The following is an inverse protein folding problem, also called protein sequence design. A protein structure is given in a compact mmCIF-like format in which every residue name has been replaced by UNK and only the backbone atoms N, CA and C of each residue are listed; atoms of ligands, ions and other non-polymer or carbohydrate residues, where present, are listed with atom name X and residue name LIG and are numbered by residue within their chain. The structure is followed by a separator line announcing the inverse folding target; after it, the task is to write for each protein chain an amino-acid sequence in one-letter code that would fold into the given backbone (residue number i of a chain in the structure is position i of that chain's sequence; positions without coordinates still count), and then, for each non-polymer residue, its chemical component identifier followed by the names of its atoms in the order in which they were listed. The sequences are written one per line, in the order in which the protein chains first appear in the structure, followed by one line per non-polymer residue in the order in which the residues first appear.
data_IF_558859601533
#
_entry.id   IF_558859601533
#
_cell.length_a   1.000
_cell.length_b   1.000
_cell.length_c   1.000
_cell.angle_alpha   90.00
_cell.angle_beta   90.00
_cell.angle_gamma   90.00
#
_symmetry.space_group_name_H-M   'P 1'
#
loop_
_entity.id
_entity.type
_entity.pdbx_description
1 polymer ?
#
# COMPACT_ATOMS: atom_id res chain seq x y z
N UNK A 1 2.40 5.42 -17.60
CA UNK A 1 1.66 5.15 -16.79
C UNK A 1 2.96 5.14 -15.60
N UNK A 2 2.90 6.01 -14.87
CA UNK A 2 3.80 6.10 -13.49
C UNK A 2 4.00 5.15 -12.61
N UNK A 3 4.73 4.17 -11.97
CA UNK A 3 4.46 3.46 -10.92
C UNK A 3 5.93 3.51 -10.16
N UNK A 4 5.43 3.72 -8.66
CA UNK A 4 5.85 4.34 -7.15
C UNK A 4 6.35 2.87 -6.33
N UNK A 5 7.12 2.58 -5.95
CA UNK A 5 7.56 1.49 -4.90
C UNK A 5 7.95 2.89 -3.56
N UNK A 6 6.94 2.16 -2.51
CA UNK A 6 7.20 2.56 -1.59
C UNK A 6 7.66 1.72 -0.45
N UNK A 7 8.51 1.58 0.32
CA UNK A 7 8.89 0.73 1.48
C UNK A 7 8.42 1.04 2.64
N UNK A 8 7.85 0.29 3.61
CA UNK A 8 7.00 -0.23 4.85
C UNK A 8 8.10 -0.59 5.77
N UNK A 9 7.85 -0.54 7.26
CA UNK A 9 9.02 -1.19 8.02
C UNK A 9 8.33 -2.63 8.73
N UNK A 10 7.27 -2.85 8.43
CA UNK A 10 6.85 -3.99 9.10
C UNK A 10 5.32 -3.94 8.47
N UNK A 11 5.05 -5.56 9.15
CA UNK A 11 3.83 -6.48 8.94
C UNK A 11 2.37 -5.16 9.79
N UNK A 12 2.37 -4.82 10.65
CA UNK A 12 1.30 -3.74 11.30
C UNK A 12 1.18 -2.39 10.35
N UNK A 13 2.23 -1.91 9.75
CA UNK A 13 2.29 -0.94 9.24
C UNK A 13 1.61 -1.08 7.72
N UNK A 14 1.38 -2.45 6.94
CA UNK A 14 1.12 -2.47 5.99
C UNK A 14 -0.54 -2.94 6.52
N UNK A 15 -0.80 -3.77 6.72
CA UNK A 15 -2.54 -3.53 7.76
C UNK A 15 -3.05 -2.54 8.12
N UNK A 16 -2.06 -1.49 8.69
CA UNK A 16 -2.85 -0.48 9.46
C UNK A 16 -3.25 0.22 7.29
N UNK A 17 -2.19 0.20 6.66
CA UNK A 17 -2.50 1.38 5.13
C UNK A 17 -3.75 0.52 4.71
N UNK A 18 -3.37 -0.79 4.48
CA UNK A 18 -4.94 -2.01 4.24
C UNK A 18 -6.21 -0.98 4.51
N UNK A 19 -6.30 -1.51 5.91
CA UNK A 19 -7.62 -0.85 6.43
C UNK A 19 -8.07 0.76 6.23
N UNK A 20 -6.32 1.58 6.21
CA UNK A 20 -7.04 3.14 5.73
C UNK A 20 -7.62 3.52 4.34
N UNK A 21 -7.12 2.67 3.26
CA UNK A 21 -7.44 2.17 1.88
C UNK A 21 -8.90 1.75 2.05
N UNK A 22 -9.15 0.90 2.78
CA UNK A 22 -10.73 0.47 2.95
C UNK A 22 -11.52 1.37 2.82
N UNK A 23 -11.25 1.91 4.33
CA UNK A 23 -12.40 3.21 4.98
C UNK A 23 -12.43 4.35 3.59
N UNK A 24 -11.13 4.53 3.28
CA UNK A 24 -11.25 5.33 2.45
C UNK A 24 -11.57 5.45 0.78
N UNK A 25 -12.20 4.29 0.75
CA UNK A 25 -12.65 3.60 -0.41
C UNK A 25 -12.28 3.42 -1.92
N UNK A 26 -10.48 2.94 -1.46
CA UNK A 26 -9.54 3.27 -2.55
C UNK A 26 -9.33 1.61 -2.59
N UNK A 27 -10.06 1.44 -3.64
CA UNK A 27 -9.31 0.25 -4.35
C UNK A 27 -7.99 -0.12 -4.33
N UNK A 28 -7.46 -0.82 -3.57
CA UNK A 28 -6.72 -1.75 -4.10
C UNK A 28 -6.64 -3.84 -3.36
N UNK A 29 -4.98 -4.09 -3.65
CA UNK A 29 -5.07 -5.46 -3.45
C UNK A 29 -3.86 -5.22 -2.35
N UNK A 30 -4.12 -6.32 -0.99
CA UNK A 30 -3.35 -6.44 -0.36
C UNK A 30 -3.18 -8.24 -0.49
N UNK A 31 -1.17 -8.52 -0.95
CA UNK A 31 -0.99 -9.44 -1.48
C UNK A 31 -0.10 -10.14 -0.33
N UNK A 32 -0.81 -11.71 0.36
CA UNK A 32 -0.22 -12.60 1.35
C UNK A 32 0.02 -13.35 0.66
N UNK A 33 1.46 -13.95 0.82
CA UNK A 33 2.82 -14.59 0.59
C UNK A 33 2.39 -16.37 1.42
N UNK A 34 2.28 -17.40 0.92
CA UNK A 34 2.19 -18.47 0.82
C UNK A 34 3.29 -19.59 0.94
N UNK A 35 3.77 -20.22 1.89
CA UNK A 35 2.77 -21.07 3.04
C UNK A 35 2.60 -20.22 4.02
N UNK A 36 3.66 -19.22 4.47
CA UNK A 36 4.08 -18.36 5.98
C UNK A 36 2.79 -17.65 5.99
N UNK A 37 1.89 -16.93 5.25
CA UNK A 37 0.39 -16.03 5.01
C UNK A 37 0.98 -15.26 5.94
N UNK A 38 1.84 -14.44 5.16
CA UNK A 38 2.58 -12.77 5.52
C UNK A 38 2.08 -11.85 4.57
N UNK A 39 1.68 -10.89 4.97
CA UNK A 39 1.58 -9.55 3.75
C UNK A 39 2.73 -9.37 3.20
N UNK A 40 3.11 -9.29 2.26
CA UNK A 40 4.44 -8.57 1.46
C UNK A 40 3.88 -7.56 0.97
N UNK A 41 3.27 -7.06 0.02
CA UNK A 41 2.89 -5.71 -0.74
C UNK A 41 1.55 -5.52 -0.52
N UNK A 42 1.46 -4.35 -1.05
CA UNK A 42 -0.05 -3.52 -1.42
C UNK A 42 0.23 -2.79 -2.57
N UNK A 43 -1.20 -3.39 -3.68
CA UNK A 43 -1.35 -2.46 -5.47
C UNK A 43 -2.34 -1.97 -5.03
N UNK A 44 -2.57 -0.58 -4.96
CA UNK A 44 -3.63 0.18 -5.84
C UNK A 44 -3.42 0.28 -6.89
N UNK A 45 -5.19 0.37 -7.48
CA UNK A 45 -5.30 1.06 -8.95
C UNK A 45 -5.00 2.21 -9.22
N UNK A 46 -4.63 2.47 -10.64
CA UNK A 46 -3.98 3.98 -11.38
C UNK A 46 -5.20 4.76 -10.76
N UNK A 47 -4.52 5.48 -10.05
CA UNK A 47 -5.26 6.79 -9.83
C UNK A 47 -4.54 7.67 -9.97
N UNK A 48 -5.18 9.43 -9.53
CA UNK A 48 -4.70 10.37 -9.93
C UNK A 48 -3.76 10.88 -8.59
N UNK A 49 -2.76 11.60 -8.65
CA UNK A 49 -1.76 11.87 -7.33
C UNK A 49 -2.22 12.72 -6.64
N UNK A 50 -3.17 13.25 -6.62
CA UNK A 50 -3.46 14.28 -5.80
C UNK A 50 -4.82 13.38 -4.80
N UNK A 51 -5.33 12.69 -5.07
CA UNK A 51 -6.48 11.45 -4.82
C UNK A 51 -5.46 10.43 -3.51
N UNK A 52 -4.55 9.93 -4.02
CA UNK A 52 -4.05 9.11 -3.12
C UNK A 52 -2.39 8.92 -2.16
N UNK A 53 -2.01 10.36 -2.72
CA UNK A 53 -0.77 11.15 -2.26
C UNK A 53 -0.69 11.20 -0.96
N UNK A 54 -1.71 11.70 0.11
CA UNK A 54 -1.69 11.56 1.48
C UNK A 54 -1.70 10.45 2.58
N UNK A 55 -2.29 9.35 1.78
CA UNK A 55 -2.06 7.71 2.30
C UNK A 55 -0.13 7.56 2.37
N UNK A 56 0.29 8.21 1.38
CA UNK A 56 1.79 7.32 0.76
C UNK A 56 2.53 8.05 1.32
N UNK A 57 2.69 9.88 1.71
CA UNK A 57 3.54 10.81 1.76
C UNK A 57 4.21 10.36 3.30
N UNK A 58 4.33 9.60 3.68
CA UNK A 58 4.84 9.19 4.98
C UNK A 58 5.62 8.21 4.50
N UNK A 59 5.39 7.21 3.58
CA UNK A 59 6.44 6.23 3.41
C UNK A 59 7.75 6.64 2.47
N UNK A 60 8.92 5.75 2.30
CA UNK A 60 10.16 6.22 1.62
C UNK A 60 10.39 5.74 0.51
N UNK A 61 10.96 6.17 -0.47
CA UNK A 61 11.00 5.58 -2.08
C UNK A 61 11.68 4.02 -1.43
N UNK A 62 11.01 2.62 -1.76
CA UNK A 62 12.23 1.40 -1.94
C UNK A 62 13.35 1.54 -2.67
N UNK A 63 14.46 1.18 -2.17
CA UNK A 63 15.77 1.21 -2.76
C UNK A 63 16.15 -0.30 -3.29
#
# INVERSE_FOLDING_TARGET
MHKVTLEVKGETQIRNLSEKLIAAGIAHKLWIEQPENIPTCIATRPYPKAAVASFFKKLKLCK
#
